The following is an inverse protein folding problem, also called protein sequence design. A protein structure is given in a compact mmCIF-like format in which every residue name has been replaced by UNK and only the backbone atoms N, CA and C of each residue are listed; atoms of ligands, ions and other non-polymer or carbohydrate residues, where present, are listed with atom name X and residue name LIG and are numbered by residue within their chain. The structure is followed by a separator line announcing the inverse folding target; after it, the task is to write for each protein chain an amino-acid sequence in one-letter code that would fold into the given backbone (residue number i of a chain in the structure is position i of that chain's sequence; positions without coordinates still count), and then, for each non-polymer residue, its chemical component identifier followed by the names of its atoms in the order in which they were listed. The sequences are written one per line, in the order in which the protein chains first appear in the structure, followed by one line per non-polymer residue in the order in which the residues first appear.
data_IF_635881409338
#
_entry.id   IF_635881409338
#
_cell.length_a   1.000
_cell.length_b   1.000
_cell.length_c   1.000
_cell.angle_alpha   90.00
_cell.angle_beta   90.00
_cell.angle_gamma   90.00
#
_symmetry.space_group_name_H-M   'P 1'
#
loop_
_entity.id
_entity.type
_entity.pdbx_description
1 polymer ?
#
# COMPACT_ATOMS: atom_id res chain seq x y z
N UNK A 1 -15.20 -10.21 -3.97
CA UNK A 1 -13.84 -10.13 -4.99
C UNK A 1 -13.07 -10.42 -4.08
N UNK A 2 -11.87 -10.82 -4.28
CA UNK A 2 -10.77 -11.65 -4.13
C UNK A 2 -9.48 -11.01 -4.85
N UNK A 3 -9.13 -9.90 -3.97
CA UNK A 3 -8.00 -9.12 -4.17
C UNK A 3 -6.61 -10.09 -4.50
N UNK A 4 -6.15 -10.25 -5.67
CA UNK A 4 -5.00 -10.95 -6.05
C UNK A 4 -3.95 -9.73 -5.41
N UNK A 5 -3.28 -10.27 -4.50
CA UNK A 5 -2.32 -9.04 -4.26
C UNK A 5 -0.97 -10.16 -4.49
N UNK A 6 -0.20 -8.97 -5.09
CA UNK A 6 1.49 -9.52 -5.91
C UNK A 6 2.58 -8.73 -5.66
N UNK A 7 3.85 -8.90 -5.67
CA UNK A 7 4.77 -7.99 -5.30
C UNK A 7 4.99 -7.56 -6.41
N UNK A 8 5.12 -6.07 -6.24
CA UNK A 8 5.10 -4.70 -6.89
C UNK A 8 3.93 -3.89 -6.78
N UNK A 9 3.30 -4.45 -6.27
CA UNK A 9 1.65 -4.46 -6.29
C UNK A 9 1.52 -2.84 -5.14
N UNK A 10 0.92 -1.61 -5.95
CA UNK A 10 0.57 -0.69 -5.18
C UNK A 10 -0.65 -0.52 -4.17
N UNK A 11 -0.52 -0.90 -3.32
CA UNK A 11 -1.79 -0.93 -2.12
C UNK A 11 -2.46 0.41 -0.95
N UNK A 12 -3.58 0.13 -0.89
CA UNK A 12 -4.01 1.21 0.30
C UNK A 12 -4.07 0.55 1.64
N UNK A 13 -3.94 0.67 2.94
CA UNK A 13 -4.42 -0.03 4.42
C UNK A 13 -6.23 0.62 4.04
N UNK A 14 -6.53 -0.16 4.40
CA UNK A 14 -8.21 -0.32 4.28
C UNK A 14 -8.03 0.20 6.09
N UNK A 15 -9.26 0.79 6.11
CA UNK A 15 -9.55 1.72 7.32
C UNK A 15 -10.90 1.19 8.03
N UNK A 16 -11.42 0.13 7.41
CA UNK A 16 -12.57 -0.72 8.00
C UNK A 16 -12.33 -1.76 9.08
N UNK A 17 -12.52 -1.27 10.41
CA UNK A 17 -11.89 -2.20 11.50
C UNK A 17 -12.93 -3.41 11.61
N UNK A 18 -13.56 -4.08 10.50
CA UNK A 18 -14.47 -5.71 10.54
C UNK A 18 -13.61 -6.31 9.82
N UNK A 19 -12.14 -6.13 9.59
CA UNK A 19 -11.29 -6.63 8.83
C UNK A 19 -9.98 -6.68 9.70
N UNK A 20 -9.95 -5.96 10.78
CA UNK A 20 -8.63 -6.41 11.57
C UNK A 20 -9.01 -6.95 12.77
N UNK A 21 -8.11 -8.23 12.73
CA UNK A 21 -8.10 -9.32 13.56
C UNK A 21 -7.89 -9.26 15.43
N UNK A 22 -6.57 -7.96 15.28
CA UNK A 22 -6.36 -7.35 16.26
C UNK A 22 -6.54 -6.41 16.61
N UNK A 23 -7.40 -5.45 16.81
CA UNK A 23 -7.27 -4.00 17.69
C UNK A 23 -7.72 -3.67 16.00
N UNK A 24 -7.34 -1.57 16.61
CA UNK A 24 -7.45 -0.74 15.24
C UNK A 24 -6.87 -0.68 14.02
N UNK A 25 -6.85 -0.44 12.94
CA UNK A 25 -6.19 -0.45 11.77
C UNK A 25 -4.98 -0.07 11.90
N UNK A 26 -3.84 -0.52 11.76
CA UNK A 26 -2.49 -0.28 11.81
C UNK A 26 -2.39 0.67 10.48
N UNK A 27 -2.27 2.07 10.53
CA UNK A 27 -1.66 2.89 9.87
C UNK A 27 -2.72 3.13 8.65
N UNK A 28 -3.93 3.50 9.20
CA UNK A 28 -5.52 3.55 8.28
C UNK A 28 -5.19 4.35 7.17
N UNK A 29 -5.41 3.95 5.95
CA UNK A 29 -5.24 4.76 4.46
C UNK A 29 -3.94 5.02 3.99
N UNK A 30 -3.03 4.54 4.73
CA UNK A 30 -1.66 4.95 3.88
C UNK A 30 -1.32 4.11 3.06
N UNK A 31 -0.79 4.89 1.63
CA UNK A 31 -0.31 3.77 0.86
C UNK A 31 1.25 3.31 0.92
N UNK A 32 1.51 1.96 0.16
CA UNK A 32 2.45 1.92 0.10
C UNK A 32 2.88 0.85 -1.42
N UNK A 33 3.80 -0.54 -1.48
CA UNK A 33 4.29 -1.27 -2.27
C UNK A 33 4.45 -2.33 -1.58
N UNK A 34 3.45 -3.61 -2.00
CA UNK A 34 4.03 -4.79 -1.68
C UNK A 34 5.33 -5.68 -2.18
N UNK A 35 6.22 -5.92 -1.23
CA UNK A 35 7.55 -6.09 -1.19
C UNK A 35 7.96 -7.45 -1.26
N UNK A 36 7.28 -8.35 -0.53
CA UNK A 36 7.23 -9.89 -0.43
C UNK A 36 6.51 -10.37 0.35
N UNK A 37 6.12 -11.35 0.16
CA UNK A 37 5.32 -12.67 1.27
C UNK A 37 5.86 -12.94 2.37
N UNK A 38 5.02 -12.90 3.21
CA UNK A 38 5.75 -13.28 4.72
C UNK A 38 5.58 -15.36 4.84
N UNK A 39 6.82 -15.38 4.64
CA UNK A 39 6.51 -17.30 4.67
C UNK A 39 5.57 -17.90 6.34
N UNK A 40 5.56 -16.55 7.05
CA UNK A 40 4.95 -17.31 8.37
C UNK A 40 3.70 -17.32 8.36
N UNK A 41 2.79 -16.18 7.78
CA UNK A 41 1.26 -15.98 7.73
C UNK A 41 0.81 -16.55 6.29
N UNK A 42 1.71 -17.38 5.60
CA UNK A 42 1.19 -18.48 4.62
C UNK A 42 0.05 -17.60 3.23
N UNK A 43 -0.50 -18.41 2.78
CA UNK A 43 -1.94 -17.71 1.76
C UNK A 43 -3.13 -17.48 2.70
N UNK A 44 -3.18 -17.60 4.27
CA UNK A 44 -4.49 -17.26 4.82
C UNK A 44 -5.03 -16.01 4.88
N UNK A 45 -5.82 -16.08 4.38
CA UNK A 45 -6.48 -14.63 4.51
C UNK A 45 -6.67 -13.33 3.34
N UNK A 46 -5.82 -14.27 2.22
CA UNK A 46 -5.27 -13.50 1.60
C UNK A 46 -3.55 -13.29 1.25
N UNK A 47 -2.58 -14.05 1.79
CA UNK A 47 -1.78 -14.06 2.77
C UNK A 47 -1.07 -12.58 3.60
N UNK A 48 -0.07 -13.10 4.05
CA UNK A 48 0.95 -12.07 5.27
C UNK A 48 2.10 -11.07 3.99
N UNK A 49 1.52 -9.80 3.83
CA UNK A 49 2.17 -9.37 3.30
C UNK A 49 3.22 -8.05 3.95
N UNK A 50 4.68 -8.05 3.64
CA UNK A 50 5.74 -6.57 3.82
C UNK A 50 5.43 -5.75 2.84
N UNK A 51 4.22 -4.59 3.11
CA UNK A 51 4.13 -3.34 2.99
C UNK A 51 5.28 -2.05 2.72
N UNK A 52 6.07 -1.97 1.90
CA UNK A 52 6.87 -0.60 1.82
C UNK A 52 5.95 0.58 1.84
N UNK A 53 5.42 1.37 3.15
CA UNK A 53 4.42 2.38 3.42
C UNK A 53 5.00 3.84 3.09
N UNK A 54 4.78 4.40 2.11
CA UNK A 54 5.47 5.46 1.07
C UNK A 54 5.56 6.98 2.17
N UNK A 55 6.06 7.67 2.44
CA UNK A 55 6.44 8.25 3.33
C UNK A 55 5.53 9.84 3.24
N UNK A 56 5.01 10.03 4.39
CA UNK A 56 3.77 11.17 4.20
C UNK A 56 4.79 12.27 4.82
N UNK A 57 3.54 13.66 4.79
CA UNK A 57 4.04 14.84 5.37
C UNK A 57 4.19 14.48 6.84
N UNK A 58 3.67 13.73 7.22
CA UNK A 58 3.56 13.34 8.99
C UNK A 58 4.11 12.08 9.44
N UNK A 59 4.76 11.02 8.64
CA UNK A 59 5.43 9.84 8.41
C UNK A 59 6.37 9.55 7.74
N UNK A 60 7.37 8.89 8.61
CA UNK A 60 8.23 8.54 7.27
C UNK A 60 7.87 7.10 6.51
N UNK A 61 8.60 6.76 6.18
CA UNK A 61 8.58 5.42 5.18
C UNK A 61 9.20 4.68 5.77
N UNK A 62 8.02 3.06 5.85
CA UNK A 62 8.33 2.48 7.31
C UNK A 62 8.18 0.56 6.08
N UNK A 63 8.89 -0.27 6.23
CA UNK A 63 8.12 -1.48 5.90
C UNK A 63 7.29 -2.41 7.33
N UNK A 64 6.15 -2.59 6.86
CA UNK A 64 5.19 -3.06 7.91
C UNK A 64 5.17 -4.47 7.32
N UNK A 65 4.28 -5.05 8.24
CA UNK A 65 3.05 -6.39 7.51
C UNK A 65 1.58 -5.94 7.75
N UNK A 66 0.80 -6.99 6.60
CA UNK A 66 -0.74 -6.73 6.75
C UNK A 66 -1.05 -7.38 6.01
N UNK A 67 -2.55 -7.91 6.64
CA UNK A 67 -2.85 -9.14 5.76
C UNK A 67 -2.98 -8.59 4.62
N UNK A 68 -3.61 -9.76 3.69
CA UNK A 68 -4.01 -9.13 1.85
C UNK A 68 -6.07 -8.65 1.93
N UNK A 69 -6.61 -9.55 2.95
CA UNK A 69 -7.95 -8.36 3.33
C UNK A 69 -7.59 -7.10 3.77
N UNK A 70 -6.63 -6.44 4.49
CA UNK A 70 -6.23 -5.88 4.78
C UNK A 70 -5.92 -4.33 4.48
N UNK A 71 -5.87 -4.69 3.00
CA UNK A 71 -5.41 -4.04 1.28
C UNK A 71 -6.13 -3.83 0.84
N UNK A 72 -6.17 -2.89 0.06
CA UNK A 72 -6.70 -2.71 -1.49
C UNK A 72 -5.99 -2.25 -1.83
N UNK A 73 -5.47 -2.76 -3.72
CA UNK A 73 -4.97 -2.29 -4.54
C UNK A 73 -5.74 -0.77 -4.88
N UNK A 74 -4.25 0.23 -4.82
CA UNK A 74 -4.36 1.01 -5.60
C UNK A 74 -3.98 1.24 -6.85
N UNK A 75 -4.40 2.07 -8.11
CA UNK A 75 -3.85 2.27 -9.63
C UNK A 75 -2.66 3.19 -9.30
N UNK A 76 -1.30 2.81 -9.91
CA UNK A 76 -0.18 3.25 -9.85
C UNK A 76 -0.27 4.73 -9.68
N UNK A 77 0.52 5.50 -8.93
CA UNK A 77 -0.16 7.05 -9.06
C UNK A 77 0.69 7.54 -10.49
N UNK A 78 0.19 7.75 -11.50
CA UNK A 78 1.10 8.58 -12.35
C UNK A 78 2.05 8.93 -12.17
N UNK A 79 3.37 8.75 -13.11
CA UNK A 79 4.68 9.50 -13.27
C UNK A 79 4.24 10.79 -13.08
N UNK A 80 4.95 11.29 -12.09
CA UNK A 80 5.28 12.93 -12.20
C UNK A 80 5.65 13.35 -13.65
N UNK A 81 4.41 13.91 -14.08
CA UNK A 81 4.37 14.38 -15.39
C UNK A 81 5.59 15.73 -15.12
N UNK A 82 6.96 15.34 -15.20
CA UNK A 82 7.42 17.01 -15.54
C UNK A 82 7.78 17.40 -16.71
N UNK A 83 6.56 18.40 -16.46
CA UNK A 83 6.98 19.34 -17.80
C UNK A 83 6.49 20.64 -17.18
N UNK A 84 7.92 20.96 -16.62
CA UNK A 84 8.17 22.43 -16.10
C UNK A 84 8.61 22.84 -17.19
N UNK A 85 7.76 23.92 -17.46
CA UNK A 85 8.20 25.04 -18.23
C UNK A 85 9.20 24.91 -19.96
N UNK A 86 8.44 25.31 -21.03
CA UNK A 86 9.69 26.47 -21.78
C UNK A 86 8.60 27.31 -22.22
N UNK A 87 8.77 28.79 -21.57
CA UNK A 87 8.72 29.93 -21.58
C UNK A 87 9.49 30.58 -22.80
N UNK A 88 8.94 30.87 -23.85
CA UNK A 88 9.18 31.45 -24.45
C UNK A 88 8.26 32.50 -25.49
N UNK A 89 7.98 33.78 -25.39
CA UNK A 89 7.60 34.53 -26.53
C UNK A 89 7.69 34.81 -27.61
N UNK A 90 7.30 35.07 -28.85
CA UNK A 90 6.92 36.73 -29.00
C UNK A 90 5.26 36.77 -29.11
#
# INVERSE_FOLDING_TARGET
MDTQISVGLRVQVIKDQSKTRLGPPKYPGRIGEVKRLNSIGGMDHGGLWYVLLDKTSRAREREETFWGEELREVPPSPPISTSLATLDRP
#
